data_IF_004471320681
#
_entry.id   IF_004471320681
#
_cell.length_a   1.000
_cell.length_b   1.000
_cell.length_c   1.000
_cell.angle_alpha   90.00
_cell.angle_beta   90.00
_cell.angle_gamma   90.00
#
_symmetry.space_group_name_H-M   'P 1'
#
loop_
_entity.id
_entity.type
_entity.pdbx_description
1 polymer ?
#
# COMPACT_ATOMS: atom_id res chain seq x y z
N UNK A 1 24.53 -6.46 -5.19
CA UNK A 1 23.56 -5.11 -4.75
C UNK A 1 22.07 -5.52 -4.46
N UNK A 2 21.58 -5.33 -3.32
CA UNK A 2 20.21 -5.71 -2.74
C UNK A 2 19.45 -4.39 -2.47
N UNK A 3 18.24 -4.12 -2.45
CA UNK A 3 17.28 -3.10 -2.65
C UNK A 3 17.11 -3.68 -0.97
N UNK A 4 16.70 -2.13 -0.53
CA UNK A 4 16.26 -2.06 0.84
C UNK A 4 14.65 -1.53 0.69
N UNK A 5 13.74 -2.16 1.00
CA UNK A 5 12.62 -1.95 1.37
C UNK A 5 12.01 -2.22 3.25
N UNK A 6 11.16 -1.26 3.19
CA UNK A 6 10.36 -1.23 4.35
C UNK A 6 9.29 -1.98 4.46
N UNK A 7 8.84 -3.12 5.30
CA UNK A 7 7.22 -3.85 5.13
C UNK A 7 6.54 -3.36 6.13
N UNK A 8 4.88 -2.72 5.71
CA UNK A 8 4.24 -3.03 6.89
C UNK A 8 2.42 -2.40 6.41
N UNK A 9 1.69 -2.64 7.31
CA UNK A 9 0.38 -2.84 6.61
C UNK A 9 0.29 -1.63 5.68
N UNK A 10 -0.54 -1.40 4.97
CA UNK A 10 -1.28 -0.24 3.48
C UNK A 10 -2.14 0.21 5.38
N UNK A 11 -2.01 1.39 5.08
CA UNK A 11 -3.12 2.61 5.90
C UNK A 11 -3.29 3.78 4.64
N UNK A 12 -4.46 4.33 5.14
CA UNK A 12 -5.49 5.48 4.17
C UNK A 12 -4.26 6.38 3.27
N UNK A 13 -3.48 6.88 3.76
CA UNK A 13 -2.54 7.78 3.58
C UNK A 13 -1.61 6.51 2.09
N UNK A 14 -1.98 5.66 2.00
CA UNK A 14 -0.67 4.95 0.82
C UNK A 14 -2.05 4.62 -0.40
N UNK A 15 -3.47 5.44 -0.48
CA UNK A 15 -3.81 5.16 -1.68
C UNK A 15 -3.48 5.49 -3.26
N UNK A 16 -2.77 6.36 -3.15
CA UNK A 16 -1.61 6.63 -3.92
C UNK A 16 -1.03 5.74 -4.61
N UNK A 17 -0.14 5.68 -4.10
CA UNK A 17 0.52 4.64 -4.22
C UNK A 17 0.18 2.97 -4.64
N UNK A 18 -0.69 2.65 -3.81
CA UNK A 18 -1.25 1.56 -4.10
C UNK A 18 -2.26 1.21 -5.79
N UNK A 19 -2.74 2.35 -5.59
CA UNK A 19 -3.45 2.96 -6.80
C UNK A 19 -2.08 2.99 -8.23
N UNK A 20 -0.88 3.46 -8.20
CA UNK A 20 -0.20 3.41 -9.40
C UNK A 20 0.56 2.39 -9.31
N UNK A 21 0.51 1.04 -8.31
CA UNK A 21 1.19 -0.06 -8.06
C UNK A 21 -0.32 -0.86 -9.34
N UNK A 22 -1.06 -0.74 -8.81
CA UNK A 22 -2.31 -1.58 -9.85
C UNK A 22 -2.60 -1.02 -11.36
N UNK A 23 -2.11 -0.07 -11.68
CA UNK A 23 -2.07 0.99 -12.90
C UNK A 23 -1.12 -0.10 -13.82
N UNK A 24 -0.51 -0.84 -13.09
CA UNK A 24 0.88 -1.37 -14.13
C UNK A 24 0.76 -2.86 -14.20
N UNK A 25 -0.33 -3.61 -13.27
CA UNK A 25 -0.46 -4.92 -13.29
C UNK A 25 -1.16 -5.37 -14.45
N UNK A 26 -0.91 -6.37 -15.31
CA UNK A 26 -1.91 -6.89 -16.00
C UNK A 26 -3.27 -7.67 -16.00
N UNK A 27 -4.20 -8.26 -16.81
CA UNK A 27 -5.47 -8.73 -15.98
C UNK A 27 -5.23 -9.87 -15.59
N UNK A 28 -3.57 -10.71 -16.09
CA UNK A 28 -3.62 -11.88 -15.07
C UNK A 28 -3.02 -11.69 -13.87
N UNK A 29 -2.27 -11.09 -13.75
CA UNK A 29 -1.97 -10.69 -12.12
C UNK A 29 -3.40 -9.92 -11.50
N UNK A 30 -4.05 -9.64 -12.06
CA UNK A 30 -5.05 -9.01 -11.14
C UNK A 30 -6.29 -10.30 -10.99
N UNK A 31 -6.47 -11.24 -12.14
CA UNK A 31 -7.10 -12.46 -11.78
C UNK A 31 -6.27 -13.36 -11.10
N UNK A 32 -4.95 -13.83 -10.57
CA UNK A 32 -4.34 -14.41 -9.36
C UNK A 32 -4.55 -13.35 -8.58
N UNK A 33 -4.57 -12.41 -8.09
CA UNK A 33 -4.74 -11.21 -7.26
C UNK A 33 -5.82 -11.79 -6.37
N UNK A 34 -7.24 -11.36 -7.34
CA UNK A 34 -8.54 -11.33 -6.65
C UNK A 34 -9.28 -12.61 -6.97
N UNK A 35 -8.78 -13.90 -8.04
CA UNK A 35 -9.22 -14.91 -8.49
C UNK A 35 -10.82 -14.43 -9.45
N UNK A 36 -10.66 -13.77 -9.54
CA UNK A 36 -11.70 -13.05 -10.56
C UNK A 36 -11.47 -12.53 -12.35
N UNK A 37 -12.47 -12.38 -13.04
CA UNK A 37 -11.78 -11.64 -14.31
C UNK A 37 -11.69 -9.98 -13.95
N UNK A 38 -11.68 -9.51 -12.80
CA UNK A 38 -10.88 -8.02 -12.99
C UNK A 38 -10.18 -7.73 -13.91
N UNK A 39 -10.32 -6.73 -15.11
CA UNK A 39 -9.54 -5.56 -15.63
C UNK A 39 -9.27 -4.27 -15.13
N UNK A 40 -9.42 -4.07 -14.35
CA UNK A 40 -8.95 -2.36 -13.43
C UNK A 40 -9.62 -3.22 -11.83
N UNK A 41 -8.11 -2.41 -10.93
CA UNK A 41 -8.95 -2.10 -9.76
C UNK A 41 -10.08 -1.46 -9.22
N UNK A 42 -11.09 -1.96 -8.70
CA UNK A 42 -12.61 -0.75 -7.86
C UNK A 42 -11.94 -0.21 -7.27
N UNK A 43 -12.91 0.96 -6.57
CA UNK A 43 -12.72 1.99 -5.79
C UNK A 43 -12.72 1.09 -3.87
N UNK A 44 -14.44 0.19 -4.20
CA UNK A 44 -14.19 -0.46 -3.30
C UNK A 44 -13.30 -1.67 -2.56
N UNK A 45 -12.01 -2.24 -3.36
CA UNK A 45 -11.58 -3.07 -3.06
C UNK A 45 -10.15 -2.27 -2.51
N UNK A 46 -10.09 -0.75 -3.54
CA UNK A 46 -8.71 -0.36 -2.85
C UNK A 46 -8.80 0.17 -1.58
N UNK A 47 -10.33 0.44 -1.27
CA UNK A 47 -10.53 1.11 0.26
C UNK A 47 -10.59 -0.40 0.99
N UNK A 48 -10.98 -1.41 0.83
CA UNK A 48 -10.51 -2.23 1.84
C UNK A 48 -9.18 -3.03 1.99
N UNK A 49 -8.34 -2.73 1.25
CA UNK A 49 -7.09 -3.10 1.55
C UNK A 49 -6.14 -1.74 2.01
N UNK A 50 -7.13 -0.45 2.26
CA UNK A 50 -6.65 0.64 2.93
C UNK A 50 -7.05 0.11 4.62
N UNK A 51 -7.62 -0.61 4.67
CA UNK A 51 -8.79 -0.63 6.30
C UNK A 51 -8.14 -1.84 7.04
N UNK A 52 -7.33 -1.22 8.26
CA UNK A 52 -6.77 -1.99 9.25
C UNK A 52 -7.24 -2.76 10.17
N UNK A 53 -8.59 -1.81 10.39
CA UNK A 53 -9.16 -2.37 11.25
C UNK A 53 -10.74 -3.46 11.51
N UNK A 54 -11.10 -3.63 9.94
CA UNK A 54 -11.16 -4.86 9.93
C UNK A 54 -10.66 -6.30 9.95
N UNK A 55 -11.49 -7.42 10.39
CA UNK A 55 -11.07 -8.34 10.61
C UNK A 55 -11.84 -9.64 9.46
N UNK A 56 -10.85 -9.93 8.78
CA UNK A 56 -10.37 -11.36 8.65
C UNK A 56 -8.85 -11.13 8.23
N UNK A 57 -8.19 -10.03 7.71
CA UNK A 57 -7.10 -9.62 7.07
C UNK A 57 -6.31 -8.47 6.86
N UNK A 58 -5.18 -7.92 6.86
CA UNK A 58 -4.46 -6.96 6.56
C UNK A 58 -3.43 -7.19 4.93
N UNK A 59 -3.41 -5.73 4.72
CA UNK A 59 -2.50 -5.75 3.54
C UNK A 59 -1.08 -5.16 3.47
N UNK A 60 -0.42 -5.90 3.14
CA UNK A 60 0.92 -5.12 3.49
C UNK A 60 1.74 -4.68 2.09
N UNK A 61 2.21 -3.73 2.36
CA UNK A 61 2.89 -2.37 1.08
C UNK A 61 4.85 -2.60 1.46
N UNK A 62 5.33 -3.52 0.64
CA UNK A 62 7.10 -3.43 0.52
C UNK A 62 6.95 -1.85 -0.18
N UNK A 63 7.64 -0.85 0.81
CA UNK A 63 7.80 0.54 0.16
C UNK A 63 9.82 0.25 0.18
N UNK A 64 10.20 0.94 -1.13
CA UNK A 64 12.00 1.13 -1.54
C UNK A 64 12.12 2.36 0.01
N UNK A 65 12.97 2.09 0.35
CA UNK A 65 13.98 3.40 1.23
C UNK A 65 14.89 4.62 0.45
N UNK A 66 13.52 5.76 0.28
CA UNK A 66 14.35 6.83 -0.51
C UNK A 66 14.44 7.32 0.77
N UNK A 67 16.15 7.84 0.51
CA UNK A 67 16.85 8.20 1.40
C UNK A 67 17.21 9.90 1.39
N UNK A 68 15.76 10.87 0.90
CA UNK A 68 15.43 11.89 1.08
C UNK A 68 14.46 12.12 1.02
N UNK A 69 14.50 12.89 2.31
CA UNK A 69 12.89 13.49 3.29
C UNK A 69 13.92 12.88 4.86
N UNK A 70 14.70 14.50 5.29
CA UNK A 70 14.35 14.75 6.69
C UNK A 70 12.92 15.50 7.35
N UNK A 71 12.39 13.87 7.77
CA UNK A 71 11.12 14.36 8.30
C UNK A 71 11.13 14.86 9.60
N UNK A 72 11.06 16.33 9.51
CA UNK A 72 11.01 16.77 10.86
C UNK A 72 10.36 16.58 11.77
N UNK A 73 11.15 15.50 12.85
CA UNK A 73 10.12 14.46 13.97
C UNK A 73 10.42 15.55 15.20
N UNK A 74 10.30 16.92 15.56
CA UNK A 74 10.32 16.88 16.92
C UNK A 74 8.39 17.54 17.27
N UNK A 75 8.22 16.41 18.18
CA UNK A 75 6.94 16.73 18.82
C UNK A 75 6.75 17.60 20.22
N UNK A 76 5.62 17.57 20.97
CA UNK A 76 6.00 19.23 21.58
C UNK A 76 6.21 18.85 22.96
N UNK A 77 7.46 19.19 23.24
CA UNK A 77 8.22 19.41 25.11
C UNK A 77 6.96 19.16 25.88
N UNK A 78 7.42 18.14 26.69
CA UNK A 78 6.45 18.21 27.94
C UNK A 78 7.39 19.38 28.66
N UNK A 79 6.62 20.14 29.26
CA UNK A 79 7.32 21.14 30.78
C UNK A 79 5.88 21.64 31.28
#
# INVERSE_FOLDING_TARGET
>A
MGLKVFVGPARSGDRAAIGRFFAKLTEDDLYFRFLCGLRKLDEERLEAMLCDTDDPGIDLLALEFTTEGKADQQGPGRG
#
